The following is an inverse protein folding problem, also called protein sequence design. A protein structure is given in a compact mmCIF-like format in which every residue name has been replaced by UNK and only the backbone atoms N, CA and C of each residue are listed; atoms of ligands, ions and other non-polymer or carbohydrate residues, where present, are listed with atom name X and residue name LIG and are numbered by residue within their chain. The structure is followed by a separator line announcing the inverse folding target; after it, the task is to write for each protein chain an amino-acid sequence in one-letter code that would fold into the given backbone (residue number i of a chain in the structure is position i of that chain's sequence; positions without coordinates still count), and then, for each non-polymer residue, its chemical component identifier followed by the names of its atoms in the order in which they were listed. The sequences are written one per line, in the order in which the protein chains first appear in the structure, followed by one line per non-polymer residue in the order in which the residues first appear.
data_IF_758586953047
#
_entry.id   IF_758586953047
#
_cell.length_a   1.000
_cell.length_b   1.000
_cell.length_c   1.000
_cell.angle_alpha   90.00
_cell.angle_beta   90.00
_cell.angle_gamma   90.00
#
_symmetry.space_group_name_H-M   'P 1'
#
loop_
_entity.id
_entity.type
_entity.pdbx_description
1 polymer ?
#
# COMPACT_ATOMS: atom_id res chain seq x y z
N UNK A 1 1.82 -17.62 11.22
CA UNK A 1 1.03 -16.09 11.24
C UNK A 1 0.09 -16.86 9.72
N UNK A 2 -1.24 -16.05 10.07
CA UNK A 2 -2.40 -16.69 8.97
C UNK A 2 -2.73 -15.21 8.49
N UNK A 3 -1.81 -14.56 7.44
CA UNK A 3 -2.04 -13.57 6.35
C UNK A 3 -1.49 -12.26 7.91
N UNK A 4 -1.79 -10.90 6.56
CA UNK A 4 -1.28 -9.58 6.78
C UNK A 4 -2.35 -9.43 8.12
N UNK A 5 -4.02 -9.71 8.17
CA UNK A 5 -4.56 -9.17 9.07
C UNK A 5 -3.82 -9.81 10.93
N UNK A 6 -3.42 -11.06 10.67
CA UNK A 6 -3.07 -11.63 11.60
C UNK A 6 -2.01 -11.49 12.17
N UNK A 7 -1.18 -10.71 11.62
CA UNK A 7 0.60 -9.74 11.55
C UNK A 7 -0.05 -8.78 12.32
N UNK A 8 -1.01 -7.88 12.04
CA UNK A 8 -1.53 -6.46 12.08
C UNK A 8 -1.77 -7.11 13.38
N UNK A 9 -2.73 -8.01 13.79
CA UNK A 9 -3.27 -8.09 15.11
C UNK A 9 -2.41 -8.33 16.32
N UNK A 10 -1.55 -9.27 15.82
CA UNK A 10 -0.41 -9.93 16.71
C UNK A 10 0.67 -8.36 17.58
N UNK A 11 0.40 -6.76 16.71
CA UNK A 11 0.99 -5.76 16.97
C UNK A 11 0.45 -5.28 17.83
N UNK A 12 -0.85 -5.46 18.19
CA UNK A 12 -2.02 -4.71 19.10
C UNK A 12 -1.54 -4.39 20.13
N UNK A 13 -0.90 -4.73 20.64
CA UNK A 13 -0.34 -4.92 22.75
C UNK A 13 0.65 -3.85 22.08
N UNK A 14 1.24 -3.09 21.41
CA UNK A 14 2.45 -2.58 21.22
C UNK A 14 1.86 -0.63 20.53
N UNK A 15 0.55 -0.98 19.95
CA UNK A 15 -0.19 0.23 19.58
C UNK A 15 -0.92 1.52 20.42
N UNK A 16 -1.13 0.85 22.00
CA UNK A 16 -1.40 1.07 23.14
C UNK A 16 -2.89 2.65 22.72
N UNK A 17 -3.30 1.91 21.63
CA UNK A 17 -4.66 2.08 21.14
C UNK A 17 -4.56 3.86 20.71
N UNK A 18 -3.63 3.99 19.89
CA UNK A 18 -3.15 5.13 18.47
C UNK A 18 -3.50 4.62 17.30
N UNK A 19 -3.33 6.22 16.62
CA UNK A 19 -3.40 5.37 14.60
C UNK A 19 -1.77 5.15 14.79
N UNK A 20 -1.51 4.07 13.61
CA UNK A 20 -0.40 3.51 13.28
C UNK A 20 -0.23 3.20 11.61
N UNK A 21 1.15 3.27 11.60
CA UNK A 21 0.80 3.15 10.14
C UNK A 21 1.67 1.45 9.99
N UNK A 22 1.16 1.19 8.57
CA UNK A 22 1.64 -0.12 8.36
C UNK A 22 2.04 -0.35 6.93
N UNK A 23 3.57 -0.67 7.02
CA UNK A 23 4.45 -0.40 5.64
C UNK A 23 4.73 -1.63 5.39
N UNK A 24 4.42 -2.23 4.22
CA UNK A 24 4.60 -3.71 3.54
C UNK A 24 6.08 -3.50 3.02
N UNK A 25 7.08 -4.42 3.11
CA UNK A 25 8.35 -4.61 3.13
C UNK A 25 8.63 -4.81 1.54
N UNK A 26 7.84 -5.36 0.62
CA UNK A 26 8.20 -5.92 -0.67
C UNK A 26 7.29 -4.77 -1.08
N UNK A 27 7.01 -3.56 -0.96
CA UNK A 27 6.14 -2.99 -1.47
C UNK A 27 6.81 -1.40 -1.34
N UNK A 28 7.93 -1.09 -1.76
CA UNK A 28 8.73 -0.09 -2.25
C UNK A 28 8.49 1.18 -2.99
N UNK A 29 8.27 1.88 -2.35
CA UNK A 29 7.64 3.41 -3.31
C UNK A 29 8.70 4.45 -2.95
N UNK A 30 9.18 5.10 -4.30
CA UNK A 30 10.29 6.26 -4.04
C UNK A 30 9.23 7.94 -4.95
N UNK A 31 9.89 8.62 -3.55
CA UNK A 31 9.31 9.93 -4.60
C UNK A 31 10.57 10.68 -3.91
N UNK A 32 10.92 11.88 -4.50
CA UNK A 32 12.04 12.79 -3.92
C UNK A 32 11.86 13.55 -2.78
N UNK A 33 10.87 14.26 -3.29
CA UNK A 33 10.44 15.23 -2.23
C UNK A 33 9.76 14.93 -0.95
N UNK A 34 8.67 13.86 -1.14
CA UNK A 34 7.38 13.14 -0.10
C UNK A 34 7.21 12.25 -0.12
N UNK A 35 8.33 11.27 0.86
CA UNK A 35 8.03 9.72 1.06
C UNK A 35 6.16 9.40 1.31
N UNK A 36 6.13 8.34 0.63
CA UNK A 36 4.73 7.98 0.89
C UNK A 36 3.71 7.76 1.83
N UNK A 37 4.53 7.65 3.28
CA UNK A 37 3.99 7.34 4.57
C UNK A 37 3.89 8.75 4.66
N UNK A 38 4.69 10.05 4.57
CA UNK A 38 4.05 11.25 5.06
C UNK A 38 2.81 11.56 3.91
N UNK A 39 2.78 11.20 2.74
CA UNK A 39 1.47 12.17 2.00
C UNK A 39 0.63 10.89 2.82
N UNK A 40 0.39 9.68 3.29
CA UNK A 40 -1.19 9.31 4.09
C UNK A 40 -1.45 9.86 5.47
N UNK A 41 -0.12 10.00 5.93
CA UNK A 41 -0.20 11.16 7.34
C UNK A 41 -0.36 11.82 7.44
N UNK A 42 -0.06 13.11 6.14
CA UNK A 42 -0.82 14.33 5.78
C UNK A 42 -2.20 14.16 5.85
N UNK A 43 -2.46 13.31 5.04
CA UNK A 43 -4.06 13.26 4.83
C UNK A 43 -4.67 12.92 5.97
N UNK A 44 -4.16 11.61 6.94
CA UNK A 44 -4.52 11.63 8.27
C UNK A 44 -4.96 12.23 9.14
N UNK A 45 -4.07 13.35 9.18
CA UNK A 45 -3.71 14.34 10.27
C UNK A 45 -5.38 15.17 9.68
N UNK A 46 -5.61 15.35 8.30
CA UNK A 46 -6.62 16.36 8.19
C UNK A 46 -8.06 15.40 8.06
N UNK A 47 -8.13 13.84 7.79
CA UNK A 47 -9.25 13.79 8.25
C UNK A 47 -9.92 12.66 9.41
N UNK A 48 -8.34 12.12 10.31
CA UNK A 48 -8.56 11.77 11.56
C UNK A 48 -9.29 10.43 11.49
N UNK A 49 -9.18 9.81 10.27
CA UNK A 49 -9.79 8.46 9.96
C UNK A 49 -8.79 7.75 8.95
N UNK A 50 -9.04 6.20 8.89
CA UNK A 50 -8.00 5.15 8.43
C UNK A 50 -7.91 5.60 6.57
N UNK A 51 -6.54 5.73 6.77
CA UNK A 51 -6.31 5.60 4.96
C UNK A 51 -5.66 4.77 4.13
N UNK A 52 -6.13 4.25 3.22
CA UNK A 52 -5.34 3.29 2.20
C UNK A 52 -4.50 4.00 1.42
N UNK A 53 -3.28 3.50 1.14
CA UNK A 53 -2.38 3.98 -0.03
C UNK A 53 -2.71 3.56 -1.22
N UNK A 54 -3.03 4.21 -2.26
CA UNK A 54 -3.38 3.62 -3.79
C UNK A 54 -2.35 4.36 -4.88
N UNK A 55 -2.66 3.42 -6.02
CA UNK A 55 -1.63 4.40 -7.44
C UNK A 55 -2.66 3.41 -8.53
N UNK A 56 -2.90 4.33 -9.67
CA UNK A 56 -3.67 3.92 -10.87
C UNK A 56 -2.64 2.80 -10.98
N UNK A 57 -2.86 2.02 -12.05
CA UNK A 57 -2.38 0.85 -12.55
C UNK A 57 -2.58 1.63 -14.05
N UNK A 58 -1.01 0.79 -14.81
CA UNK A 58 -0.71 1.45 -16.55
C UNK A 58 -0.37 -0.37 -16.45
N UNK A 59 -1.52 -0.50 -17.80
CA UNK A 59 -0.77 -1.81 -18.80
C UNK A 59 -1.90 -3.40 -17.84
N UNK A 60 -1.55 -4.19 -18.34
CA UNK A 60 -1.77 -5.49 -18.15
C UNK A 60 -0.84 -5.89 -16.66
N UNK A 61 -1.87 -6.35 -16.17
CA UNK A 61 -0.90 -7.12 -15.01
C UNK A 61 -1.17 -8.54 -15.09
N UNK A 62 -0.17 -9.02 -14.78
CA UNK A 62 0.09 -10.57 -15.10
C UNK A 62 -0.40 -11.19 -13.50
N UNK A 63 -0.34 -10.45 -12.12
CA UNK A 63 -0.56 -11.12 -11.39
C UNK A 63 -1.87 -10.53 -10.69
N UNK A 64 -2.84 -10.91 -9.37
CA UNK A 64 -4.06 -9.81 -9.33
C UNK A 64 -3.76 -9.34 -8.11
N UNK A 65 -4.31 -7.88 -8.27
CA UNK A 65 -3.98 -6.75 -7.74
C UNK A 65 -5.38 -6.60 -6.88
N UNK A 66 -5.29 -5.82 -6.01
CA UNK A 66 -6.30 -5.72 -5.11
C UNK A 66 -6.71 -4.24 -5.60
N UNK A 67 -8.01 -4.23 -6.25
CA UNK A 67 -8.68 -3.32 -6.63
C UNK A 67 -9.78 -2.14 -6.14
N UNK A 68 -9.33 -1.11 -5.87
CA UNK A 68 -10.15 -0.22 -4.67
C UNK A 68 -11.11 0.23 -5.53
N UNK A 69 -12.41 -0.30 -4.72
CA UNK A 69 -13.98 0.55 -5.35
C UNK A 69 -13.95 1.97 -4.53
N UNK A 70 -14.03 3.00 -4.73
CA UNK A 70 -13.89 4.47 -3.94
C UNK A 70 -15.28 4.82 -4.80
N UNK A 71 -15.17 6.13 -4.07
CA UNK A 71 -16.30 7.71 -4.34
C UNK A 71 -15.96 8.53 -4.40
N UNK A 72 -14.95 9.37 -5.40
CA UNK A 72 -14.43 10.39 -5.34
C UNK A 72 -15.13 11.38 -4.20
N UNK A 73 -14.17 12.52 -3.40
CA UNK A 73 -14.40 13.29 -2.44
C UNK A 73 -14.10 14.82 -3.26
N UNK A 74 -14.44 15.64 -2.99
CA UNK A 74 -14.26 17.18 -3.40
C UNK A 74 -13.06 17.47 -3.28
N UNK A 75 -11.83 16.35 -2.74
CA UNK A 75 -10.39 16.65 -3.00
C UNK A 75 -9.68 15.53 -4.13
N UNK A 76 -9.03 16.20 -4.95
CA UNK A 76 -8.28 15.62 -5.90
C UNK A 76 -7.51 14.47 -5.24
N UNK A 77 -7.57 13.01 -5.50
CA UNK A 77 -6.40 12.23 -5.14
C UNK A 77 -6.71 11.68 -3.43
N UNK A 78 -7.86 12.19 -3.41
CA UNK A 78 -8.66 11.23 -2.25
C UNK A 78 -10.11 10.54 -2.57
N UNK A 79 -10.70 9.98 -2.28
CA UNK A 79 -11.83 8.82 -2.43
C UNK A 79 -12.28 8.21 -1.14
N UNK A 80 -13.57 8.42 -1.10
CA UNK A 80 -14.06 7.09 -0.04
C UNK A 80 -14.09 5.61 -0.22
N UNK A 81 -13.18 5.02 0.43
CA UNK A 81 -13.43 3.44 0.07
C UNK A 81 -14.66 2.73 0.26
N UNK A 82 -15.02 2.39 -0.33
CA UNK A 82 -16.08 0.97 -0.28
C UNK A 82 -16.13 -0.30 -0.38
N UNK A 83 -15.23 -0.64 -1.00
CA UNK A 83 -14.67 -2.18 -1.53
C UNK A 83 -13.67 -1.94 -2.09
N UNK A 84 -13.18 -3.20 -2.21
CA UNK A 84 -11.86 -4.24 -2.81
C UNK A 84 -12.09 -5.27 -3.21
N UNK A 85 -11.55 -5.50 -4.69
CA UNK A 85 -11.59 -6.99 -5.94
C UNK A 85 -10.35 -7.47 -5.88
N UNK A 86 -10.04 -8.68 -6.11
CA UNK A 86 -9.00 -9.12 -6.96
C UNK A 86 -9.11 -9.16 -8.18
N UNK A 87 -8.54 -8.39 -9.50
CA UNK A 87 -8.44 -8.61 -11.04
C UNK A 87 -7.13 -8.51 -11.29
N UNK A 88 -7.07 -9.13 -12.36
CA UNK A 88 -5.93 -9.63 -13.55
C UNK A 88 -5.73 -8.73 -14.70
N UNK A 89 -4.89 -8.87 -15.24
CA UNK A 89 -4.92 -8.75 -16.79
C UNK A 89 -4.99 -7.25 -17.16
N UNK A 90 -5.74 -6.90 -18.09
CA UNK A 90 -6.09 -6.10 -19.04
C UNK A 90 -7.28 -5.05 -18.04
N UNK A 91 -7.99 -5.74 -17.29
CA UNK A 91 -9.75 -5.49 -16.62
C UNK A 91 -8.81 -4.53 -15.30
N UNK A 92 -7.50 -4.59 -15.04
CA UNK A 92 -7.07 -3.90 -13.75
C UNK A 92 -6.55 -2.55 -14.60
N UNK A 93 -6.10 -2.35 -15.80
CA UNK A 93 -5.50 -1.42 -16.72
C UNK A 93 -6.55 -0.07 -16.25
N UNK A 94 -6.01 1.13 -15.86
CA UNK A 94 -6.53 2.10 -15.44
C UNK A 94 -7.09 2.35 -13.80
N UNK A 95 -7.33 1.40 -13.43
CA UNK A 95 -7.76 1.01 -12.16
C UNK A 95 -6.89 1.48 -10.78
N UNK A 96 -7.66 1.70 -9.84
CA UNK A 96 -6.77 2.55 -8.61
C UNK A 96 -6.40 0.78 -7.65
N UNK A 97 -5.16 0.40 -7.29
CA UNK A 97 -4.81 -0.78 -6.93
C UNK A 97 -4.32 -0.30 -5.77
N UNK A 98 -4.57 -1.08 -4.44
CA UNK A 98 -4.17 -1.06 -3.21
C UNK A 98 -2.56 -1.05 -3.15
N UNK A 99 -1.86 -0.41 -2.55
CA UNK A 99 -0.68 0.10 -2.23
C UNK A 99 -0.77 -0.75 -0.80
N UNK A 100 0.92 -1.38 -0.66
CA UNK A 100 1.30 -2.32 0.96
C UNK A 100 1.51 -0.42 1.92
N UNK A 101 0.47 0.31 1.79
CA UNK A 101 1.57 1.62 2.77
C UNK A 101 -0.49 2.29 3.71
N UNK A 102 -0.49 2.02 4.56
CA UNK A 102 -1.45 2.58 5.11
C UNK A 102 -1.57 3.17 6.72
N UNK A 103 -2.36 4.30 6.75
CA UNK A 103 -2.53 4.60 8.24
C UNK A 103 -3.76 4.14 9.02
N UNK A 104 -3.84 2.89 9.84
CA UNK A 104 -5.33 2.32 10.52
C UNK A 104 -5.32 2.98 11.90
N UNK A 105 -6.71 3.29 12.01
CA UNK A 105 -7.02 3.73 13.57
C UNK A 105 -7.33 2.45 13.91
N UNK A 106 -7.18 2.40 15.57
CA UNK A 106 -7.42 1.21 16.95
C UNK A 106 -8.11 0.99 16.40
N UNK A 107 -9.67 1.00 16.00
CA UNK A 107 -10.76 0.52 15.63
C UNK A 107 -10.50 -1.32 14.68
N UNK A 108 -9.44 -1.14 14.39
CA UNK A 108 -9.19 -2.16 13.33
C UNK A 108 -8.73 -3.50 14.13
N UNK A 109 -8.55 -3.38 15.06
CA UNK A 109 -8.44 -4.82 16.08
C UNK A 109 -9.90 -5.67 16.58
N UNK A 110 -10.51 -4.51 16.85
CA UNK A 110 -11.51 -5.42 16.99
C UNK A 110 -12.26 -6.24 15.72
N UNK A 111 -12.04 -5.16 14.78
CA UNK A 111 -12.52 -5.58 13.37
C UNK A 111 -12.03 -7.23 12.92
N UNK A 112 -10.59 -6.96 12.91
CA UNK A 112 -9.79 -8.29 12.62
C UNK A 112 -9.87 -9.41 13.66
N UNK A 113 -9.98 -9.63 15.32
CA UNK A 113 -10.79 -10.32 16.00
C UNK A 113 -11.78 -10.96 15.22
N UNK A 114 -13.01 -10.34 14.55
CA UNK A 114 -13.76 -10.82 14.10
C UNK A 114 -14.32 -11.46 12.45
N UNK A 115 -12.80 -11.51 11.60
CA UNK A 115 -12.84 -11.00 10.59
C UNK A 115 -12.71 -13.47 10.29
N UNK A 116 -13.68 -13.71 9.43
CA UNK A 116 -13.24 -15.00 9.27
C UNK A 116 -12.28 -15.35 8.27
N UNK A 117 -11.53 -16.60 8.92
CA UNK A 117 -10.50 -16.71 7.60
C UNK A 117 -11.19 -17.18 6.21
N UNK A 118 -9.80 -16.91 5.20
CA UNK A 118 -10.59 -16.96 4.35
C UNK A 118 -10.33 -18.77 3.83
N UNK A 119 -10.44 -19.49 2.35
CA UNK A 119 -10.36 -20.78 2.01
C UNK A 119 -9.19 -21.66 2.40
N UNK A 120 -7.85 -20.16 2.40
CA UNK A 120 -6.73 -20.93 2.89
C UNK A 120 -6.34 -20.73 4.14
N UNK A 121 -7.41 -20.15 5.17
CA UNK A 121 -7.38 -20.15 6.17
C UNK A 121 -6.36 -18.84 6.57
N UNK A 122 -6.14 -18.04 5.98
CA UNK A 122 -6.20 -16.20 5.71
C UNK A 122 -6.59 -15.34 6.49
N UNK A 123 -6.61 -14.55 7.71
CA UNK A 123 -7.11 -13.06 7.76
C UNK A 123 -6.19 -11.89 7.25
N UNK A 124 -7.53 -11.85 6.11
CA UNK A 124 -7.59 -10.73 5.07
C UNK A 124 -7.24 -9.23 5.35
N UNK A 125 -6.11 -8.22 5.92
CA UNK A 125 -6.68 -6.89 6.03
C UNK A 125 -7.69 -6.12 4.57
N UNK A 126 -7.93 -6.57 4.02
CA UNK A 126 -8.60 -6.11 2.80
C UNK A 126 -10.15 -6.39 3.71
N UNK A 127 -10.55 -7.84 4.03
CA UNK A 127 -12.09 -7.82 4.43
C UNK A 127 -12.02 -7.34 5.50
N UNK A 128 -11.00 -6.98 6.75
CA UNK A 128 -10.87 -6.03 8.03
C UNK A 128 -11.80 -4.62 7.18
N UNK A 129 -11.28 -3.83 6.64
CA UNK A 129 -11.23 -2.95 5.43
C UNK A 129 -12.52 -2.30 5.06
N UNK A 130 -12.79 -3.31 4.73
CA UNK A 130 -14.84 -3.36 4.50
C UNK A 130 -15.47 -3.41 5.31
N UNK A 131 -15.31 -4.47 6.09
CA UNK A 131 -16.09 -4.22 7.32
C UNK A 131 -16.18 -2.77 8.42
N UNK A 132 -15.03 -2.21 8.34
CA UNK A 132 -14.23 -1.28 8.74
C UNK A 132 -15.04 0.41 8.19
N UNK A 133 -14.85 -0.25 6.42
CA UNK A 133 -16.15 0.91 5.90
C UNK A 133 -17.13 0.96 5.92
N UNK A 134 -18.12 -0.20 6.16
CA UNK A 134 -19.18 -0.36 6.23
C UNK A 134 -20.09 0.64 7.68
N UNK A 135 -18.78 0.87 8.58
CA UNK A 135 -19.05 1.61 10.25
C UNK A 135 -18.61 2.94 10.28
N UNK A 136 -17.60 3.16 9.38
CA UNK A 136 -17.17 4.24 9.64
C UNK A 136 -16.28 4.66 8.38
N UNK A 137 -15.82 6.02 8.08
CA UNK A 137 -15.08 6.56 6.94
C UNK A 137 -13.73 5.61 6.97
N UNK A 138 -13.63 5.43 5.69
CA UNK A 138 -11.91 5.10 5.20
C UNK A 138 -11.67 5.35 3.98
N UNK A 139 -10.71 6.35 4.18
CA UNK A 139 -10.51 6.85 2.83
C UNK A 139 -9.28 6.11 2.33
N UNK A 140 -9.08 6.17 0.53
CA UNK A 140 -7.98 6.08 -0.34
C UNK A 140 -7.28 7.37 -0.32
N UNK A 141 -5.91 7.33 -0.55
CA UNK A 141 -5.40 8.22 -1.59
C UNK A 141 -4.08 8.14 -2.35
N UNK A 142 -4.37 8.48 -3.28
CA UNK A 142 -3.55 8.64 -4.22
C UNK A 142 -1.72 9.22 -3.88
N UNK A 143 -1.01 7.84 -4.19
CA UNK A 143 0.50 8.16 -3.83
C UNK A 143 0.86 8.22 -5.04
N UNK A 144 1.92 9.55 -4.91
CA UNK A 144 2.71 9.93 -6.21
C UNK A 144 4.18 9.29 -5.14
N UNK A 145 4.91 8.85 -6.60
CA UNK A 145 5.95 8.16 -6.56
C UNK A 145 6.49 7.12 -7.38
N UNK A 146 7.27 6.80 -7.67
CA UNK A 146 8.14 4.99 -7.86
C UNK A 146 7.50 4.08 -7.27
N UNK A 147 6.99 3.39 -8.37
CA UNK A 147 6.48 1.79 -6.98
C UNK A 147 7.07 0.77 -7.99
N UNK A 148 7.94 -0.05 -6.86
CA UNK A 148 8.51 -1.59 -7.18
C UNK A 148 8.13 -2.50 -6.47
N UNK A 149 7.24 -3.85 -7.08
CA UNK A 149 6.79 -4.26 -5.99
C UNK A 149 8.32 -5.76 -6.23
N UNK A 150 8.68 -5.53 -5.28
CA UNK A 150 10.22 -6.39 -5.07
C UNK A 150 9.63 -7.61 -4.67
N UNK A 151 8.88 -8.59 -4.60
CA UNK A 151 8.39 -9.58 -4.05
C UNK A 151 8.46 -10.17 -6.17
N UNK A 152 8.61 -9.52 -6.90
CA UNK A 152 8.83 -9.65 -8.28
C UNK A 152 10.21 -9.47 -8.26
N UNK A 153 11.48 -10.65 -9.08
CA UNK A 153 12.50 -10.65 -9.26
C UNK A 153 13.25 -9.50 -10.12
N UNK A 154 12.16 -9.14 -11.18
CA UNK A 154 12.57 -8.17 -11.76
C UNK A 154 12.82 -6.50 -11.32
N UNK A 155 11.59 -6.25 -10.38
CA UNK A 155 11.31 -5.00 -10.07
C UNK A 155 12.49 -4.88 -8.70
N UNK A 156 12.85 -5.96 -8.25
CA UNK A 156 13.65 -6.57 -7.27
C UNK A 156 15.26 -5.19 -7.50
N UNK A 157 15.70 -6.14 -8.95
CA UNK A 157 16.94 -5.63 -9.29
C UNK A 157 17.00 -4.27 -9.75
N UNK A 158 15.49 -3.63 -10.48
CA UNK A 158 15.68 -2.32 -10.73
C UNK A 158 15.54 -1.40 -9.49
N UNK A 159 15.20 -1.85 -8.75
CA UNK A 159 14.65 -0.93 -7.46
C UNK A 159 16.19 -0.77 -6.75
N UNK A 160 17.08 -2.26 -6.34
CA UNK A 160 18.43 -2.19 -6.59
C UNK A 160 19.19 -1.18 -7.47
N UNK A 161 18.89 -1.23 -8.73
CA UNK A 161 20.26 0.03 -9.13
C UNK A 161 19.57 0.86 -9.29
N UNK A 162 18.63 1.35 -8.94
CA UNK A 162 17.99 3.10 -8.90
C UNK A 162 18.15 3.24 -8.01
N UNK A 163 18.23 2.55 -6.77
CA UNK A 163 18.35 3.20 -5.49
C UNK A 163 19.99 3.40 -4.95
N UNK A 164 20.34 2.55 -5.89
CA UNK A 164 22.35 2.65 -5.75
C UNK A 164 22.45 3.86 -6.37
N UNK A 165 22.01 4.42 -7.46
CA UNK A 165 21.81 5.36 -8.82
C UNK A 165 22.01 6.90 -8.14
N UNK A 166 21.10 6.75 -7.48
CA UNK A 166 20.23 8.02 -6.34
C UNK A 166 21.09 8.02 -5.32
N UNK A 167 22.27 7.21 -4.85
CA UNK A 167 22.77 7.60 -3.22
C UNK A 167 24.20 8.37 -3.93
N UNK A 168 24.16 9.59 -3.08
CA UNK A 168 25.71 10.52 -3.54
C UNK A 168 26.88 9.75 -3.74
N UNK A 169 27.01 9.09 -2.45
CA UNK A 169 28.22 8.17 -2.25
C UNK A 169 28.52 7.20 -2.86
N UNK A 170 27.69 6.80 -3.84
CA UNK A 170 27.85 5.30 -4.80
C UNK A 170 27.47 5.17 -6.18
N UNK A 171 26.27 6.75 -6.93
CA UNK A 171 25.73 6.62 -7.94
C UNK A 171 26.62 6.97 -8.78
N UNK A 172 27.58 7.66 -9.03
CA UNK A 172 28.54 7.84 -9.91
C UNK A 172 29.74 6.50 -10.26
N UNK A 173 30.12 6.01 -9.38
CA UNK A 173 31.07 5.07 -9.45
C UNK A 173 30.15 3.66 -9.76
N UNK A 174 29.00 3.70 -8.91
CA UNK A 174 27.86 2.42 -10.01
C UNK A 174 27.42 2.65 -11.39
N UNK A 175 27.29 3.98 -11.84
CA UNK A 175 26.85 4.35 -13.30
C UNK A 175 27.91 3.89 -14.22
N UNK A 176 29.42 4.45 -13.72
CA UNK A 176 30.51 3.85 -14.63
C UNK A 176 30.50 2.20 -14.20
N UNK A 177 30.63 1.64 -13.69
CA UNK A 177 30.66 0.28 -13.42
C UNK A 177 29.48 -0.31 -14.55
N UNK A 178 28.30 0.30 -14.35
CA UNK A 178 26.94 -0.33 -15.50
C UNK A 178 27.19 0.03 -17.27
N UNK A 179 28.19 1.17 -17.58
CA UNK A 179 28.60 1.86 -18.40
C UNK A 179 29.55 0.69 -19.39
N UNK A 180 30.42 -0.24 -18.50
CA UNK A 180 31.35 -1.01 -18.90
C UNK A 180 30.63 -2.46 -18.86
N UNK A 181 29.32 -2.57 -18.66
CA UNK A 181 28.74 -4.27 -18.80
C UNK A 181 27.80 -4.02 -19.83
N UNK A 182 27.13 -3.15 -20.30
CA UNK A 182 26.33 -2.77 -21.62
C UNK A 182 26.70 -2.54 -23.09
#
# INVERSE_FOLDING_TARGET
MRGLGDAILCAESFIDNEPFAVLLGDDIIYHEQEPAMHQLMRMYNKYGATMVGCQTLNGEQAVPRNILQSVATEKTGISRFLNVEKVVGHEADGKSAMLGRYVLTPDIFEILRRVQPDENGEIRLADALKIMASRQAVYTCQIEGKRYDVGNQLDYLKATVEYALWRENLGEDFKEYLKERI
#
